data_IF_774988098786
#
_entry.id   IF_774988098786
#
_cell.length_a   1.000
_cell.length_b   1.000
_cell.length_c   1.000
_cell.angle_alpha   90.00
_cell.angle_beta   90.00
_cell.angle_gamma   90.00
#
_symmetry.space_group_name_H-M   'P 1'
#
loop_
_entity.id
_entity.type
_entity.pdbx_description
1 polymer ?
#
# COMPACT_ATOMS: atom_id res chain seq x y z
N UNK A 1 -13.20 -29.73 20.91
CA UNK A 1 -13.16 -28.73 20.64
C UNK A 1 -11.78 -28.40 19.34
N UNK A 2 -12.38 -28.50 17.96
CA UNK A 2 -11.10 -29.02 17.04
C UNK A 2 -10.20 -27.56 17.14
N UNK A 3 -8.65 -28.14 17.64
CA UNK A 3 -8.28 -27.90 16.74
C UNK A 3 -7.60 -26.98 15.54
N UNK A 4 -8.13 -27.48 14.46
CA UNK A 4 -8.28 -27.26 13.13
C UNK A 4 -9.07 -25.96 13.18
N UNK A 5 -9.71 -25.63 13.78
CA UNK A 5 -10.88 -24.81 14.09
C UNK A 5 -9.59 -23.53 14.38
N UNK A 6 -9.08 -23.35 15.15
CA UNK A 6 -8.08 -22.47 15.95
C UNK A 6 -7.32 -21.76 14.83
N UNK A 7 -6.91 -22.84 13.79
CA UNK A 7 -6.36 -22.41 12.94
C UNK A 7 -6.43 -21.54 11.88
N UNK A 8 -7.95 -22.36 11.55
CA UNK A 8 -8.33 -21.21 10.12
C UNK A 8 -8.65 -19.88 10.84
N UNK A 9 -9.16 -19.80 12.24
CA UNK A 9 -9.60 -18.73 12.55
C UNK A 9 -8.57 -17.77 12.73
N UNK A 10 -7.34 -18.33 12.96
CA UNK A 10 -6.04 -17.27 13.08
C UNK A 10 -5.72 -16.83 11.77
N UNK A 11 -5.61 -17.73 10.53
CA UNK A 11 -5.23 -17.46 9.33
C UNK A 11 -6.49 -15.78 9.06
N UNK A 12 -7.73 -16.43 9.05
CA UNK A 12 -8.42 -15.67 8.71
C UNK A 12 -8.02 -14.46 9.44
N UNK A 13 -8.11 -14.19 10.25
CA UNK A 13 -7.47 -12.42 11.52
C UNK A 13 -6.27 -12.35 10.74
N UNK A 14 -5.54 -12.98 10.25
CA UNK A 14 -3.84 -12.77 9.79
C UNK A 14 -4.10 -12.16 8.12
N UNK A 15 -5.42 -12.60 7.16
CA UNK A 15 -4.98 -12.61 6.12
C UNK A 15 -5.69 -11.26 5.61
N UNK A 16 -7.10 -10.82 6.71
CA UNK A 16 -7.94 -9.35 6.89
C UNK A 16 -6.84 -8.54 6.99
N UNK A 17 -6.25 -8.55 8.48
CA UNK A 17 -5.51 -7.63 9.14
C UNK A 17 -3.84 -7.42 8.82
N UNK A 18 -3.34 -8.37 7.82
CA UNK A 18 -1.67 -8.83 7.19
C UNK A 18 -1.81 -8.38 5.91
N UNK A 19 -3.06 -8.78 5.49
CA UNK A 19 -3.07 -7.98 3.69
C UNK A 19 -3.11 -6.90 3.81
N UNK A 20 -4.18 -6.08 4.21
CA UNK A 20 -4.55 -4.84 4.38
C UNK A 20 -3.63 -3.86 5.17
N UNK A 21 -2.65 -3.94 5.71
CA UNK A 21 -1.97 -3.50 6.66
C UNK A 21 -0.29 -3.64 5.56
N UNK A 22 0.16 -4.36 4.73
CA UNK A 22 1.14 -4.82 4.35
C UNK A 22 0.64 -3.32 2.81
N UNK A 23 -0.34 -3.65 2.20
CA UNK A 23 -1.07 -2.97 1.28
C UNK A 23 -0.55 -1.35 1.45
N UNK A 24 -1.23 -1.32 2.70
CA UNK A 24 -1.31 0.28 2.80
C UNK A 24 0.40 0.75 3.50
N UNK A 25 0.93 -0.05 3.79
CA UNK A 25 2.74 0.26 4.23
C UNK A 25 3.81 0.35 2.60
N UNK A 26 2.65 -0.70 1.95
CA UNK A 26 3.63 -0.64 0.41
C UNK A 26 3.41 0.77 -0.10
N UNK A 27 2.12 1.18 -0.01
CA UNK A 27 1.47 2.52 -0.78
C UNK A 27 2.45 3.91 0.14
N UNK A 28 2.17 3.29 1.43
CA UNK A 28 2.88 4.48 2.23
C UNK A 28 4.36 5.10 2.31
N UNK A 29 5.23 3.68 1.24
CA UNK A 29 6.66 3.82 1.86
C UNK A 29 6.49 3.61 0.02
N UNK A 30 5.92 3.65 -0.77
CA UNK A 30 5.98 3.88 -2.20
C UNK A 30 4.77 5.00 -2.88
N UNK A 31 4.70 6.60 -2.11
CA UNK A 31 4.46 7.42 -2.29
C UNK A 31 5.02 7.17 -3.39
N UNK A 32 3.86 7.59 -4.92
CA UNK A 32 4.36 7.80 -6.00
C UNK A 32 4.75 9.35 -5.74
N UNK A 33 6.27 9.03 -6.35
CA UNK A 33 6.75 10.19 -6.60
C UNK A 33 5.79 11.33 -7.58
N UNK A 34 4.81 12.55 -6.72
CA UNK A 34 3.94 13.70 -7.44
C UNK A 34 4.75 13.73 -8.52
N UNK A 35 4.59 13.37 -9.55
CA UNK A 35 5.58 13.97 -10.83
C UNK A 35 4.76 15.62 -11.13
N UNK A 36 4.52 16.18 -10.13
CA UNK A 36 4.15 18.02 -10.06
C UNK A 36 5.38 18.35 -10.20
N UNK A 37 6.98 18.24 -11.26
CA UNK A 37 7.96 18.31 -11.91
C UNK A 37 7.19 18.80 -13.03
N UNK A 38 5.92 19.24 -13.42
CA UNK A 38 5.90 19.66 -14.71
C UNK A 38 7.16 21.41 -14.70
N UNK A 39 8.20 21.12 -15.28
CA UNK A 39 8.80 22.15 -15.18
C UNK A 39 7.60 23.52 -16.11
N UNK A 40 7.99 24.63 -15.69
CA UNK A 40 7.55 25.43 -16.30
C UNK A 40 8.53 25.69 -17.38
N UNK A 41 7.31 25.49 -18.25
CA UNK A 41 7.68 25.79 -20.05
C UNK A 41 8.28 27.69 -20.46
N UNK A 42 9.23 27.47 -19.90
CA UNK A 42 9.71 29.00 -19.88
C UNK A 42 10.34 29.05 -21.39
N UNK A 43 9.01 28.98 -22.62
CA UNK A 43 9.43 29.16 -24.01
C UNK A 43 9.57 30.80 -23.82
N UNK A 44 10.91 31.42 -23.51
CA UNK A 44 11.60 32.40 -24.19
C UNK A 44 11.00 32.50 -25.55
N UNK A 45 10.57 34.01 -25.55
CA UNK A 45 9.94 35.09 -26.25
C UNK A 45 11.57 35.53 -27.09
N UNK A 46 12.31 35.14 -27.55
CA UNK A 46 13.33 35.93 -28.35
C UNK A 46 12.91 36.02 -29.96
#
# INVERSE_FOLDING_TARGET
MSGIAITFMIIAMLTIWGGLAISLVNLSRNPEKHDDDVEPVTTGNE
#
